data_IF_897087936957
#
_entry.id   IF_897087936957
#
_cell.length_a   1.000
_cell.length_b   1.000
_cell.length_c   1.000
_cell.angle_alpha   90.00
_cell.angle_beta   90.00
_cell.angle_gamma   90.00
#
_symmetry.space_group_name_H-M   'P 1'
#
loop_
_entity.id
_entity.type
_entity.pdbx_description
1 polymer ?
2 non-polymer ?
3 water ?
#
# COMPACT_ATOMS: atom_id res chain seq x y z
N UNK A 4 5.52 -4.81 25.95
CA UNK A 4 4.85 -4.10 27.08
C UNK A 4 3.43 -3.61 26.72
N UNK A 5 2.71 -3.22 27.75
CA UNK A 5 1.31 -2.97 27.64
C UNK A 5 0.94 -1.56 27.18
N UNK A 6 -0.19 -1.52 26.49
CA UNK A 6 -0.77 -0.28 26.07
C UNK A 6 -1.46 0.36 27.28
N UNK A 7 -0.98 1.52 27.69
CA UNK A 7 -1.55 2.22 28.87
C UNK A 7 -2.58 3.29 28.51
N UNK A 8 -2.28 4.10 27.46
CA UNK A 8 -3.25 5.12 26.96
C UNK A 8 -4.39 4.42 26.20
N UNK A 9 -5.46 5.17 25.89
CA UNK A 9 -6.56 4.61 25.12
C UNK A 9 -6.64 5.34 23.80
N UNK A 10 -7.21 4.65 22.82
CA UNK A 10 -7.10 5.06 21.45
C UNK A 10 -8.52 5.06 20.89
N UNK A 11 -8.99 6.26 20.55
CA UNK A 11 -10.40 6.51 20.16
C UNK A 11 -10.40 7.03 18.71
N UNK A 12 -11.10 6.34 17.83
CA UNK A 12 -11.19 6.77 16.45
C UNK A 12 -12.61 7.27 16.13
N UNK A 13 -12.70 8.39 15.44
CA UNK A 13 -13.98 8.85 14.82
C UNK A 13 -14.06 8.54 13.35
N UNK A 14 -15.20 7.98 12.98
CA UNK A 14 -15.55 7.70 11.61
C UNK A 14 -16.87 8.36 11.26
N UNK A 15 -17.13 8.46 9.97
CA UNK A 15 -18.38 9.12 9.49
C UNK A 15 -18.20 9.74 8.12
N UNK A 16 -19.31 10.10 7.50
CA UNK A 16 -19.26 10.73 6.20
C UNK A 16 -18.69 12.12 6.29
N UNK A 17 -18.43 12.72 5.12
CA UNK A 17 -17.82 14.02 5.03
C UNK A 17 -18.52 15.00 5.95
N UNK A 18 -19.84 15.03 5.91
CA UNK A 18 -20.51 16.07 6.67
C UNK A 18 -21.12 15.61 8.01
N UNK A 19 -20.33 14.87 8.81
CA UNK A 19 -20.92 14.22 9.95
C UNK A 19 -20.53 14.82 11.30
N UNK A 20 -19.64 15.83 11.30
CA UNK A 20 -19.30 16.56 12.53
C UNK A 20 -18.18 15.92 13.35
N UNK A 21 -17.26 15.22 12.69
CA UNK A 21 -16.13 14.60 13.37
C UNK A 21 -15.14 15.59 13.96
N UNK A 22 -14.85 16.68 13.25
CA UNK A 22 -13.85 17.59 13.80
C UNK A 22 -14.40 18.28 15.04
N UNK A 23 -15.70 18.61 15.03
CA UNK A 23 -16.32 19.23 16.21
C UNK A 23 -16.34 18.23 17.37
N UNK A 24 -16.81 17.01 17.14
CA UNK A 24 -16.90 16.02 18.24
C UNK A 24 -15.54 15.56 18.75
N UNK A 25 -14.61 15.34 17.82
CA UNK A 25 -13.27 14.92 18.25
C UNK A 25 -12.58 16.04 19.05
N UNK A 26 -12.75 17.30 18.62
CA UNK A 26 -12.22 18.47 19.38
C UNK A 26 -12.82 18.60 20.81
N UNK A 27 -14.15 18.46 20.91
CA UNK A 27 -14.86 18.51 22.22
C UNK A 27 -14.38 17.38 23.12
N UNK A 28 -14.11 16.19 22.54
CA UNK A 28 -13.67 15.09 23.36
C UNK A 28 -12.25 15.34 23.87
N UNK A 29 -11.41 15.87 22.99
CA UNK A 29 -10.05 16.20 23.38
C UNK A 29 -10.07 17.19 24.55
N UNK A 30 -10.86 18.26 24.40
CA UNK A 30 -11.07 19.29 25.45
C UNK A 30 -11.47 18.65 26.76
N UNK A 31 -12.48 17.80 26.67
CA UNK A 31 -13.03 17.07 27.84
C UNK A 31 -11.96 16.22 28.53
N UNK A 32 -11.22 15.44 27.76
CA UNK A 32 -10.14 14.64 28.34
C UNK A 32 -9.07 15.51 28.99
N UNK A 33 -8.63 16.58 28.31
CA UNK A 33 -7.57 17.43 28.91
C UNK A 33 -8.06 18.03 30.24
N UNK A 34 -9.34 18.38 30.28
CA UNK A 34 -9.98 18.98 31.49
C UNK A 34 -10.13 17.98 32.61
N UNK A 35 -10.10 16.70 32.29
CA UNK A 35 -10.04 15.65 33.28
C UNK A 35 -8.62 15.15 33.48
N UNK A 36 -7.65 16.06 33.31
CA UNK A 36 -6.21 15.75 33.36
C UNK A 36 -5.72 14.45 32.63
N UNK A 37 -6.37 14.08 31.52
CA UNK A 37 -5.84 12.99 30.68
C UNK A 37 -4.90 13.63 29.64
N UNK A 38 -3.68 13.10 29.48
CA UNK A 38 -2.79 13.60 28.45
C UNK A 38 -3.28 13.00 27.12
N UNK A 39 -3.40 13.82 26.10
CA UNK A 39 -4.02 13.38 24.84
C UNK A 39 -3.43 14.09 23.62
N UNK A 40 -3.18 13.28 22.59
CA UNK A 40 -2.80 13.78 21.28
C UNK A 40 -3.95 13.58 20.28
N UNK A 41 -4.27 14.67 19.56
CA UNK A 41 -5.24 14.68 18.53
C UNK A 41 -4.57 14.47 17.16
N UNK A 42 -4.97 13.43 16.45
CA UNK A 42 -4.43 13.13 15.11
C UNK A 42 -5.58 13.08 14.10
N UNK A 43 -5.28 13.24 12.84
CA UNK A 43 -6.27 12.98 11.84
C UNK A 43 -5.65 12.38 10.61
N UNK A 44 -6.45 11.65 9.87
CA UNK A 44 -6.04 11.09 8.55
C UNK A 44 -7.05 11.46 7.48
N UNK A 45 -6.56 11.70 6.26
CA UNK A 45 -5.14 11.77 5.91
C UNK A 45 -4.51 13.01 6.53
N UNK A 46 -3.18 13.06 6.58
CA UNK A 46 -2.50 14.30 7.00
C UNK A 46 -1.24 14.52 6.15
N UNK A 47 -0.64 15.69 6.30
CA UNK A 47 0.46 16.12 5.46
C UNK A 47 1.81 16.02 6.22
N UNK A 48 1.94 15.00 7.07
CA UNK A 48 3.16 14.84 7.82
C UNK A 48 4.40 14.73 6.90
N UNK A 49 4.25 14.03 5.79
CA UNK A 49 5.34 13.86 4.85
C UNK A 49 4.89 14.09 3.43
N UNK A 50 5.78 13.79 2.50
CA UNK A 50 5.45 13.90 1.07
C UNK A 50 4.26 13.00 0.68
N UNK A 51 4.02 11.92 1.44
CA UNK A 51 2.88 11.07 1.09
C UNK A 51 1.57 11.84 1.16
N UNK A 52 1.32 12.51 2.27
CA UNK A 52 0.09 13.30 2.45
C UNK A 52 -0.02 14.49 1.49
N UNK A 53 1.13 15.01 1.06
CA UNK A 53 1.09 16.08 0.03
C UNK A 53 0.52 15.57 -1.27
N UNK A 54 0.83 14.32 -1.60
CA UNK A 54 0.27 13.73 -2.81
C UNK A 54 -1.24 13.50 -2.64
N UNK A 55 -1.63 13.03 -1.45
CA UNK A 55 -3.04 12.82 -1.13
C UNK A 55 -3.82 14.13 -1.28
N UNK A 56 -3.25 15.25 -0.79
CA UNK A 56 -3.94 16.56 -0.92
C UNK A 56 -4.27 16.89 -2.39
N UNK A 57 -3.30 16.64 -3.29
CA UNK A 57 -3.54 16.90 -4.74
C UNK A 57 -4.64 16.00 -5.30
N UNK A 58 -4.68 14.75 -4.85
CA UNK A 58 -5.75 13.82 -5.23
C UNK A 58 -7.10 14.33 -4.81
N UNK A 59 -7.22 14.79 -3.57
CA UNK A 59 -8.49 15.20 -3.04
C UNK A 59 -9.04 16.43 -3.78
N UNK A 60 -8.09 17.28 -4.18
CA UNK A 60 -8.42 18.53 -4.93
C UNK A 60 -8.54 18.30 -6.42
N UNK A 61 -8.40 17.03 -6.85
CA UNK A 61 -8.53 16.66 -8.24
C UNK A 61 -7.46 17.34 -9.11
N UNK A 62 -6.33 17.66 -8.48
CA UNK A 62 -5.20 18.27 -9.23
C UNK A 62 -4.41 17.21 -9.97
N UNK A 63 -4.38 16.00 -9.44
CA UNK A 63 -3.77 14.92 -10.15
C UNK A 63 -4.84 13.85 -10.36
N UNK A 64 -4.71 13.08 -11.41
CA UNK A 64 -5.55 11.90 -11.60
C UNK A 64 -4.71 10.70 -11.18
N UNK A 65 -5.23 9.91 -10.26
CA UNK A 65 -4.45 8.72 -9.80
C UNK A 65 -5.30 7.53 -9.95
N UNK A 66 -4.66 6.39 -10.22
CA UNK A 66 -5.40 5.14 -10.24
C UNK A 66 -5.93 4.77 -8.86
N UNK A 67 -7.01 4.01 -8.83
CA UNK A 67 -7.71 3.64 -7.59
C UNK A 67 -6.72 2.99 -6.57
N UNK A 68 -5.93 2.04 -7.05
CA UNK A 68 -5.06 1.27 -6.19
C UNK A 68 -3.95 2.14 -5.69
N UNK A 69 -3.47 3.06 -6.54
CA UNK A 69 -2.31 3.91 -6.17
C UNK A 69 -2.71 4.78 -4.97
N UNK A 70 -3.84 5.47 -5.08
CA UNK A 70 -4.27 6.34 -3.99
C UNK A 70 -4.65 5.54 -2.77
N UNK A 71 -5.28 4.40 -2.95
CA UNK A 71 -5.67 3.61 -1.80
C UNK A 71 -4.45 3.23 -0.96
N UNK A 72 -3.38 2.83 -1.66
CA UNK A 72 -2.15 2.47 -0.92
C UNK A 72 -1.45 3.68 -0.27
N UNK A 73 -1.54 4.87 -0.87
CA UNK A 73 -1.00 6.03 -0.15
C UNK A 73 -1.74 6.34 1.10
N UNK A 74 -3.06 6.20 1.09
CA UNK A 74 -3.84 6.44 2.30
C UNK A 74 -3.39 5.49 3.42
N UNK A 75 -3.14 4.22 3.07
CA UNK A 75 -2.66 3.25 4.09
C UNK A 75 -1.23 3.59 4.54
N UNK A 76 -0.32 3.90 3.63
CA UNK A 76 1.09 4.25 3.97
C UNK A 76 1.14 5.45 4.95
N UNK A 77 0.20 6.41 4.78
CA UNK A 77 0.07 7.61 5.68
C UNK A 77 -0.24 7.16 7.14
N UNK A 78 -1.05 6.11 7.32
CA UNK A 78 -1.28 5.52 8.65
C UNK A 78 -0.04 4.81 9.20
N UNK A 79 0.63 4.02 8.36
CA UNK A 79 1.78 3.23 8.79
C UNK A 79 2.89 4.16 9.23
N UNK A 80 3.01 5.32 8.60
CA UNK A 80 4.10 6.24 9.01
C UNK A 80 3.86 6.86 10.38
N UNK A 81 2.64 6.70 10.93
CA UNK A 81 2.31 7.17 12.28
C UNK A 81 2.28 6.08 13.38
N UNK A 82 2.52 4.83 12.99
CA UNK A 82 2.44 3.76 13.97
C UNK A 82 3.51 3.84 15.04
N UNK A 83 4.73 4.27 14.67
CA UNK A 83 5.77 4.44 15.70
C UNK A 83 5.30 5.46 16.73
N UNK A 84 4.74 6.58 16.27
CA UNK A 84 4.34 7.63 17.16
C UNK A 84 3.13 7.16 17.99
N UNK A 85 2.14 6.54 17.32
CA UNK A 85 0.94 6.15 18.06
C UNK A 85 1.32 5.06 19.14
N UNK A 86 2.19 4.11 18.75
CA UNK A 86 2.64 3.11 19.74
C UNK A 86 3.34 3.78 20.95
N UNK A 87 4.20 4.77 20.69
CA UNK A 87 4.98 5.41 21.76
C UNK A 87 4.08 6.18 22.71
N UNK A 88 3.13 6.92 22.17
CA UNK A 88 2.20 7.69 22.97
C UNK A 88 1.40 6.74 23.87
N UNK A 89 0.86 5.68 23.28
CA UNK A 89 -0.03 4.76 24.02
C UNK A 89 0.76 4.02 25.11
N UNK A 90 2.01 3.69 24.78
CA UNK A 90 2.91 3.10 25.80
C UNK A 90 3.15 3.99 26.99
N UNK A 91 3.32 5.28 26.76
CA UNK A 91 3.57 6.24 27.85
C UNK A 91 2.32 6.56 28.69
N UNK A 92 1.13 6.12 28.25
CA UNK A 92 -0.12 6.52 28.89
C UNK A 92 -0.84 7.74 28.29
N UNK A 93 -0.34 8.25 27.17
CA UNK A 93 -0.96 9.36 26.49
C UNK A 93 -2.05 8.80 25.59
N UNK A 94 -3.25 9.35 25.70
CA UNK A 94 -4.33 8.89 24.83
C UNK A 94 -4.20 9.45 23.43
N UNK A 95 -4.75 8.70 22.48
CA UNK A 95 -4.87 9.17 21.06
C UNK A 95 -6.32 9.28 20.62
N UNK A 96 -6.71 10.48 20.20
CA UNK A 96 -8.02 10.67 19.59
C UNK A 96 -7.75 10.96 18.11
N UNK A 97 -8.38 10.21 17.23
CA UNK A 97 -8.02 10.26 15.82
C UNK A 97 -9.24 10.40 14.93
N UNK A 98 -9.23 11.42 14.05
CA UNK A 98 -10.31 11.68 13.14
C UNK A 98 -9.98 10.90 11.85
N UNK A 99 -10.69 9.79 11.63
CA UNK A 99 -10.55 8.83 10.51
C UNK A 99 -9.39 7.88 10.70
N UNK A 100 -9.59 6.67 10.21
CA UNK A 100 -8.58 5.64 10.28
C UNK A 100 -8.76 4.65 9.15
N UNK A 101 -8.36 3.39 9.36
CA UNK A 101 -8.46 2.36 8.32
C UNK A 101 -9.89 2.16 7.84
N UNK A 102 -10.90 2.40 8.72
CA UNK A 102 -12.29 2.15 8.29
C UNK A 102 -12.66 3.08 7.22
N UNK A 103 -12.19 4.34 7.29
CA UNK A 103 -12.38 5.28 6.11
C UNK A 103 -11.73 4.73 4.87
N UNK A 104 -10.51 4.25 5.01
CA UNK A 104 -9.76 3.61 3.90
C UNK A 104 -10.65 2.63 3.11
N UNK A 105 -11.28 1.74 3.84
CA UNK A 105 -12.04 0.64 3.27
C UNK A 105 -13.40 1.14 2.69
N UNK A 106 -14.10 1.96 3.48
CA UNK A 106 -15.43 2.39 3.10
C UNK A 106 -15.35 3.31 1.88
N UNK A 107 -14.41 4.26 1.88
CA UNK A 107 -14.32 5.21 0.74
C UNK A 107 -13.84 4.49 -0.51
N UNK A 108 -12.82 3.66 -0.38
CA UNK A 108 -12.31 3.01 -1.57
C UNK A 108 -13.28 1.98 -2.14
N UNK A 109 -13.88 1.19 -1.27
CA UNK A 109 -14.80 0.17 -1.81
C UNK A 109 -16.08 0.85 -2.31
N UNK A 110 -16.51 1.88 -1.61
CA UNK A 110 -17.79 2.54 -1.93
C UNK A 110 -17.69 3.43 -3.16
N UNK A 111 -16.70 4.34 -3.19
CA UNK A 111 -16.56 5.33 -4.26
C UNK A 111 -15.74 4.79 -5.43
N UNK A 112 -14.76 3.93 -5.16
CA UNK A 112 -13.89 3.46 -6.25
C UNK A 112 -14.16 2.00 -6.68
N UNK A 113 -15.14 1.38 -6.03
CA UNK A 113 -15.52 -0.02 -6.29
C UNK A 113 -14.42 -1.03 -6.18
N UNK A 114 -13.42 -0.74 -5.34
CA UNK A 114 -12.39 -1.70 -5.05
C UNK A 114 -12.88 -2.79 -4.13
N UNK A 115 -12.30 -3.97 -4.27
CA UNK A 115 -12.71 -5.13 -3.50
C UNK A 115 -12.42 -4.90 -2.03
N UNK A 116 -13.37 -5.23 -1.15
CA UNK A 116 -13.17 -4.91 0.28
C UNK A 116 -11.94 -5.59 0.89
N UNK A 117 -11.72 -6.86 0.56
CA UNK A 117 -10.63 -7.58 1.19
C UNK A 117 -9.32 -6.97 0.73
N UNK A 118 -9.22 -6.68 -0.57
CA UNK A 118 -8.00 -6.06 -1.15
C UNK A 118 -7.76 -4.72 -0.43
N UNK A 119 -8.84 -3.97 -0.22
CA UNK A 119 -8.75 -2.67 0.52
C UNK A 119 -8.27 -2.86 1.96
N UNK A 120 -8.72 -3.92 2.62
CA UNK A 120 -8.36 -4.10 4.04
C UNK A 120 -6.92 -4.55 4.20
N UNK A 121 -6.41 -5.34 3.27
CA UNK A 121 -5.09 -5.98 3.47
C UNK A 121 -3.94 -5.06 3.88
N UNK A 122 -3.76 -3.92 3.16
CA UNK A 122 -2.56 -3.13 3.51
C UNK A 122 -2.62 -2.57 4.94
N UNK A 123 -3.85 -2.37 5.50
CA UNK A 123 -3.98 -1.88 6.87
C UNK A 123 -3.92 -3.00 7.91
N UNK A 124 -3.86 -4.27 7.48
CA UNK A 124 -3.70 -5.33 8.42
C UNK A 124 -2.38 -5.12 9.20
N UNK A 125 -2.49 -5.11 10.52
CA UNK A 125 -1.33 -4.95 11.39
C UNK A 125 -1.25 -3.60 12.02
N UNK A 126 -2.08 -2.64 11.57
CA UNK A 126 -2.15 -1.36 12.29
C UNK A 126 -2.62 -1.54 13.73
N UNK A 127 -2.26 -0.61 14.60
CA UNK A 127 -2.79 -0.67 16.00
C UNK A 127 -4.32 -0.59 15.94
N UNK A 128 -4.98 -1.45 16.71
CA UNK A 128 -6.44 -1.42 16.78
C UNK A 128 -6.91 -0.46 17.89
N UNK A 129 -7.88 0.42 17.57
CA UNK A 129 -8.35 1.31 18.61
C UNK A 129 -9.20 0.60 19.65
N UNK A 130 -9.40 1.27 20.78
CA UNK A 130 -10.31 0.77 21.83
C UNK A 130 -11.79 0.87 21.43
N UNK A 131 -12.11 1.97 20.74
CA UNK A 131 -13.44 2.17 20.25
C UNK A 131 -13.44 3.05 19.02
N UNK A 132 -14.46 2.84 18.19
CA UNK A 132 -14.69 3.69 17.03
C UNK A 132 -16.07 4.31 17.21
N UNK A 133 -16.13 5.63 17.23
CA UNK A 133 -17.42 6.36 17.20
C UNK A 133 -17.77 6.70 15.76
N UNK A 134 -18.84 6.07 15.27
CA UNK A 134 -19.32 6.32 13.91
C UNK A 134 -20.40 7.35 13.98
N UNK A 135 -20.11 8.56 13.51
CA UNK A 135 -21.10 9.66 13.55
C UNK A 135 -22.00 9.45 12.37
N UNK A 136 -23.19 8.91 12.66
CA UNK A 136 -24.06 8.44 11.60
C UNK A 136 -24.98 9.59 11.17
N UNK A 137 -24.78 10.06 9.94
CA UNK A 137 -25.66 11.07 9.31
C UNK A 137 -26.00 10.54 7.92
N UNK A 138 -27.26 10.06 7.75
CA UNK A 138 -27.71 9.66 6.43
C UNK A 138 -27.51 10.81 5.47
N UNK A 139 -26.84 10.57 4.35
CA UNK A 139 -26.61 11.60 3.36
C UNK A 139 -27.91 11.83 2.60
N UNK A 140 -28.38 13.06 2.50
CA UNK A 140 -29.57 13.34 1.64
C UNK A 140 -29.55 14.76 1.09
N UNK A 141 -30.63 15.22 0.47
CA UNK A 141 -30.57 16.47 -0.36
C UNK A 141 -31.04 17.77 0.32
N UNK A 150 -15.61 21.24 -4.66
CA UNK A 150 -14.40 21.35 -3.87
C UNK A 150 -13.66 20.00 -3.85
N UNK A 151 -14.26 18.98 -3.24
CA UNK A 151 -13.53 17.71 -3.00
C UNK A 151 -14.06 16.50 -3.81
N UNK A 152 -13.15 15.57 -4.10
CA UNK A 152 -13.46 14.46 -5.00
C UNK A 152 -14.72 13.58 -4.68
N UNK A 153 -15.04 13.36 -3.41
CA UNK A 153 -16.19 12.44 -3.13
C UNK A 153 -17.46 13.14 -2.64
N UNK A 154 -17.45 14.46 -2.76
CA UNK A 154 -18.53 15.33 -2.33
C UNK A 154 -19.52 15.39 -3.47
N UNK A 155 -20.58 14.61 -3.31
CA UNK A 155 -21.63 14.46 -4.28
C UNK A 155 -22.51 13.38 -3.67
N UNK A 156 -23.76 13.74 -3.39
CA UNK A 156 -24.67 12.94 -2.51
C UNK A 156 -24.76 11.42 -2.87
N UNK A 157 -24.76 11.12 -4.17
CA UNK A 157 -24.85 9.71 -4.59
C UNK A 157 -23.59 8.92 -4.22
N UNK A 158 -22.44 9.58 -4.28
CA UNK A 158 -21.16 8.96 -3.89
C UNK A 158 -21.16 8.79 -2.36
N UNK A 159 -21.62 9.82 -1.66
CA UNK A 159 -21.74 9.72 -0.19
C UNK A 159 -22.64 8.53 0.23
N UNK A 160 -23.76 8.35 -0.48
CA UNK A 160 -24.65 7.23 -0.22
C UNK A 160 -23.99 5.86 -0.43
N UNK A 161 -23.18 5.73 -1.49
CA UNK A 161 -22.40 4.50 -1.74
C UNK A 161 -21.46 4.21 -0.56
N UNK A 162 -20.83 5.26 -0.03
CA UNK A 162 -19.88 5.12 1.07
C UNK A 162 -20.63 4.85 2.38
N UNK A 163 -21.78 5.50 2.54
CA UNK A 163 -22.64 5.19 3.68
C UNK A 163 -22.95 3.67 3.74
N UNK A 164 -23.23 3.07 2.58
CA UNK A 164 -23.46 1.62 2.52
C UNK A 164 -22.23 0.77 2.88
N UNK A 165 -21.05 1.08 2.28
CA UNK A 165 -19.86 0.27 2.59
C UNK A 165 -19.45 0.41 4.07
N UNK A 166 -19.73 1.57 4.71
CA UNK A 166 -19.46 1.72 6.13
C UNK A 166 -20.19 0.70 7.01
N UNK A 167 -21.34 0.19 6.53
CA UNK A 167 -22.06 -0.81 7.27
C UNK A 167 -21.29 -2.14 7.38
N UNK A 168 -20.25 -2.31 6.56
CA UNK A 168 -19.35 -3.50 6.69
C UNK A 168 -18.87 -3.71 8.15
N UNK A 169 -18.74 -2.61 8.92
CA UNK A 169 -18.24 -2.62 10.30
C UNK A 169 -19.30 -2.51 11.38
N UNK A 170 -20.54 -2.34 10.96
CA UNK A 170 -21.61 -1.93 11.88
C UNK A 170 -21.90 -2.93 13.03
N UNK A 171 -21.56 -4.21 12.82
CA UNK A 171 -21.85 -5.31 13.75
C UNK A 171 -20.70 -5.62 14.70
N UNK A 172 -19.56 -4.93 14.54
CA UNK A 172 -18.37 -5.23 15.35
C UNK A 172 -18.49 -4.68 16.75
N UNK A 173 -17.87 -5.36 17.71
CA UNK A 173 -17.98 -4.99 19.12
C UNK A 173 -17.39 -3.61 19.41
N UNK A 174 -16.29 -3.25 18.70
CA UNK A 174 -15.64 -1.92 18.86
C UNK A 174 -16.37 -0.73 18.19
N UNK A 175 -17.40 -1.00 17.42
CA UNK A 175 -18.06 0.04 16.57
C UNK A 175 -19.27 0.57 17.28
N UNK A 176 -19.19 1.83 17.71
CA UNK A 176 -20.31 2.50 18.42
C UNK A 176 -21.03 3.50 17.50
N UNK A 177 -22.25 3.13 17.12
CA UNK A 177 -23.04 4.01 16.27
C UNK A 177 -23.55 5.15 17.10
N UNK A 178 -23.31 6.36 16.61
CA UNK A 178 -23.81 7.58 17.25
C UNK A 178 -24.74 8.30 16.28
N UNK A 179 -26.01 8.49 16.71
CA UNK A 179 -26.90 9.30 15.92
C UNK A 179 -26.45 10.77 15.89
N UNK A 180 -25.80 11.15 14.81
CA UNK A 180 -25.15 12.44 14.69
C UNK A 180 -26.07 13.52 14.07
N UNK A 181 -27.37 13.21 13.96
CA UNK A 181 -28.40 14.22 13.58
C UNK A 181 -28.89 15.04 14.79
N UNK A 182 -28.46 14.66 15.99
CA UNK A 182 -28.84 15.36 17.22
C UNK A 182 -28.04 16.64 17.50
N UNK A 183 -28.40 17.34 18.58
CA UNK A 183 -27.76 18.58 18.96
C UNK A 183 -26.28 18.27 19.32
N UNK A 184 -25.39 19.18 18.94
CA UNK A 184 -23.94 18.99 19.23
C UNK A 184 -23.68 18.57 20.68
N UNK A 185 -24.33 19.27 21.64
CA UNK A 185 -24.18 18.98 23.06
C UNK A 185 -24.60 17.56 23.41
N UNK A 186 -25.68 17.08 22.80
CA UNK A 186 -26.20 15.77 23.10
C UNK A 186 -25.33 14.67 22.48
N UNK A 187 -24.80 14.92 21.29
CA UNK A 187 -23.83 13.97 20.69
C UNK A 187 -22.59 13.85 21.63
N UNK A 188 -22.05 14.99 22.03
CA UNK A 188 -20.90 15.02 22.97
C UNK A 188 -21.16 14.27 24.25
N UNK A 189 -22.28 14.56 24.90
CA UNK A 189 -22.65 13.81 26.09
C UNK A 189 -22.73 12.28 25.87
N UNK A 190 -23.27 11.86 24.72
CA UNK A 190 -23.36 10.43 24.37
C UNK A 190 -21.99 9.82 24.23
N UNK A 191 -21.09 10.55 23.58
CA UNK A 191 -19.70 10.09 23.40
C UNK A 191 -18.97 10.01 24.74
N UNK A 192 -19.13 11.03 25.60
CA UNK A 192 -18.49 11.02 26.92
C UNK A 192 -19.00 9.83 27.73
N UNK A 193 -20.31 9.57 27.66
CA UNK A 193 -20.89 8.44 28.36
C UNK A 193 -20.22 7.12 27.96
N UNK A 194 -20.05 6.91 26.65
CA UNK A 194 -19.34 5.75 26.15
C UNK A 194 -17.87 5.67 26.56
N UNK A 195 -17.14 6.79 26.43
CA UNK A 195 -15.73 6.85 26.82
C UNK A 195 -15.56 6.49 28.29
N UNK A 196 -16.51 6.89 29.14
CA UNK A 196 -16.41 6.54 30.57
C UNK A 196 -16.45 5.04 30.82
N UNK A 197 -17.05 4.29 29.90
CA UNK A 197 -17.15 2.80 29.97
C UNK A 197 -15.86 2.05 29.63
N UNK A 198 -14.89 2.74 29.02
CA UNK A 198 -13.64 2.08 28.63
C UNK A 198 -12.90 1.59 29.86
N UNK A 199 -12.40 0.38 29.75
CA UNK A 199 -11.58 -0.22 30.80
C UNK A 199 -10.35 0.67 31.10
N UNK A 200 -10.03 0.89 32.39
CA UNK A 200 -8.95 1.83 32.75
C UNK A 200 -7.53 1.18 32.77
N UNK A 201 -7.48 -0.12 33.05
CA UNK A 201 -6.21 -0.80 33.20
C UNK A 201 -5.44 -0.95 31.87
N UNK A 202 -4.10 -1.09 31.97
CA UNK A 202 -3.34 -1.40 30.75
C UNK A 202 -3.75 -2.73 30.13
N UNK A 203 -3.56 -2.88 28.82
CA UNK A 203 -3.88 -4.10 28.09
C UNK A 203 -2.81 -4.31 27.03
N UNK A 204 -2.70 -5.53 26.52
CA UNK A 204 -1.82 -5.84 25.39
C UNK A 204 -2.34 -5.05 24.15
N UNK A 205 -1.43 -4.68 23.23
CA UNK A 205 -1.86 -4.10 21.95
C UNK A 205 -2.58 -5.16 21.14
N UNK A 206 -3.66 -4.75 20.47
CA UNK A 206 -4.29 -5.54 19.46
C UNK A 206 -4.09 -4.84 18.11
N UNK A 207 -4.31 -5.57 17.04
CA UNK A 207 -4.06 -5.07 15.69
C UNK A 207 -5.18 -5.37 14.73
N UNK A 208 -5.36 -4.53 13.72
CA UNK A 208 -6.30 -4.83 12.64
C UNK A 208 -5.86 -6.07 11.91
N UNK A 209 -6.83 -6.92 11.49
CA UNK A 209 -8.30 -6.74 11.65
C UNK A 209 -8.89 -7.74 12.67
N UNK A 210 -8.18 -7.90 13.76
CA UNK A 210 -8.59 -8.83 14.86
C UNK A 210 -9.81 -8.31 15.63
N UNK B 3 -8.70 -4.86 -30.05
CA UNK B 3 -9.45 -5.61 -28.99
C UNK B 3 -8.79 -5.51 -27.58
N UNK B 4 -9.30 -6.27 -26.64
CA UNK B 4 -8.87 -6.15 -25.25
C UNK B 4 -7.90 -7.26 -24.85
N UNK B 5 -7.36 -7.97 -25.86
CA UNK B 5 -6.41 -9.06 -25.61
C UNK B 5 -5.01 -8.56 -25.40
N UNK B 6 -4.29 -9.21 -24.52
CA UNK B 6 -2.86 -8.95 -24.40
C UNK B 6 -2.15 -9.50 -25.63
N UNK B 7 -1.46 -8.62 -26.36
CA UNK B 7 -0.83 -8.95 -27.65
C UNK B 7 0.69 -8.99 -27.56
N UNK B 8 1.28 -8.00 -26.88
CA UNK B 8 2.70 -7.99 -26.55
C UNK B 8 3.07 -8.99 -25.47
N UNK B 9 4.35 -9.35 -25.40
CA UNK B 9 4.84 -10.16 -24.27
C UNK B 9 5.44 -9.28 -23.19
N UNK B 10 5.36 -9.76 -21.93
CA UNK B 10 5.78 -8.98 -20.77
C UNK B 10 6.82 -9.82 -20.09
N UNK B 11 8.04 -9.31 -20.09
CA UNK B 11 9.21 -10.02 -19.57
C UNK B 11 9.82 -9.26 -18.41
N UNK B 12 9.92 -9.91 -17.26
CA UNK B 12 10.52 -9.31 -16.04
C UNK B 12 11.86 -9.91 -15.69
N UNK B 13 12.79 -9.06 -15.30
CA UNK B 13 14.09 -9.51 -14.86
C UNK B 13 14.14 -9.26 -13.38
N UNK B 14 14.60 -10.26 -12.64
CA UNK B 14 14.81 -10.15 -11.20
C UNK B 14 16.25 -10.59 -10.87
N UNK B 15 16.66 -10.29 -9.64
CA UNK B 15 18.04 -10.56 -9.25
C UNK B 15 18.60 -9.56 -8.24
N UNK B 16 19.67 -9.93 -7.57
CA UNK B 16 20.29 -9.00 -6.64
C UNK B 16 20.93 -7.82 -7.37
N UNK B 17 21.30 -6.82 -6.58
CA UNK B 17 21.95 -5.64 -7.07
C UNK B 17 23.15 -6.15 -7.91
N UNK B 18 23.31 -5.69 -9.16
CA UNK B 18 24.54 -6.08 -9.90
C UNK B 18 24.57 -7.57 -10.35
N UNK B 19 23.38 -8.15 -10.45
CA UNK B 19 23.19 -9.46 -11.07
C UNK B 19 23.26 -9.34 -12.60
N UNK B 20 23.38 -8.08 -13.10
CA UNK B 20 23.49 -7.79 -14.54
C UNK B 20 22.19 -7.60 -15.30
N UNK B 21 21.15 -7.12 -14.59
CA UNK B 21 19.78 -7.06 -15.16
C UNK B 21 19.64 -5.95 -16.18
N UNK B 22 20.27 -4.80 -15.91
CA UNK B 22 20.35 -3.74 -16.95
C UNK B 22 21.00 -4.27 -18.20
N UNK B 23 22.15 -4.94 -18.04
CA UNK B 23 22.93 -5.46 -19.19
C UNK B 23 22.11 -6.47 -19.96
N UNK B 24 21.57 -7.46 -19.24
CA UNK B 24 20.79 -8.51 -19.91
C UNK B 24 19.47 -8.05 -20.46
N UNK B 25 18.73 -7.24 -19.69
CA UNK B 25 17.43 -6.79 -20.16
C UNK B 25 17.63 -5.91 -21.40
N UNK B 26 18.68 -5.10 -21.39
CA UNK B 26 18.92 -4.20 -22.52
C UNK B 26 19.46 -4.93 -23.76
N UNK B 27 20.28 -5.98 -23.56
CA UNK B 27 20.65 -6.88 -24.67
C UNK B 27 19.42 -7.54 -25.27
N UNK B 28 18.47 -7.91 -24.41
CA UNK B 28 17.25 -8.54 -24.92
C UNK B 28 16.42 -7.56 -25.71
N UNK B 29 16.37 -6.30 -25.25
CA UNK B 29 15.56 -5.28 -25.93
C UNK B 29 16.14 -5.04 -27.33
N UNK B 30 17.45 -5.01 -27.37
CA UNK B 30 18.18 -4.78 -28.59
C UNK B 30 17.98 -5.93 -29.58
N UNK B 31 17.97 -7.16 -29.06
CA UNK B 31 17.69 -8.35 -29.87
C UNK B 31 16.29 -8.28 -30.47
N UNK B 32 15.30 -7.92 -29.64
CA UNK B 32 13.93 -7.79 -30.08
C UNK B 32 13.75 -6.72 -31.16
N UNK B 33 14.39 -5.58 -30.95
CA UNK B 33 14.35 -4.49 -31.91
C UNK B 33 15.02 -4.94 -33.21
N UNK B 34 16.10 -5.73 -33.08
CA UNK B 34 16.82 -6.28 -34.23
C UNK B 34 16.02 -7.32 -35.00
N UNK B 35 14.97 -7.85 -34.38
CA UNK B 35 14.09 -8.83 -35.00
C UNK B 35 12.64 -8.37 -35.22
N UNK B 36 12.48 -7.07 -35.49
CA UNK B 36 11.19 -6.46 -35.85
C UNK B 36 10.12 -6.56 -34.76
N UNK B 37 10.55 -6.57 -33.51
CA UNK B 37 9.60 -6.59 -32.42
C UNK B 37 9.58 -5.20 -31.83
N UNK B 38 8.38 -4.63 -31.70
CA UNK B 38 8.22 -3.36 -31.02
C UNK B 38 8.37 -3.63 -29.52
N UNK B 39 9.19 -2.85 -28.84
CA UNK B 39 9.48 -3.13 -27.42
C UNK B 39 9.85 -1.90 -26.62
N UNK B 40 9.42 -1.87 -25.36
CA UNK B 40 9.80 -0.80 -24.47
C UNK B 40 10.54 -1.37 -23.29
N UNK B 41 11.64 -0.75 -22.94
CA UNK B 41 12.33 -1.08 -21.74
C UNK B 41 11.77 -0.24 -20.57
N UNK B 42 11.51 -0.89 -19.43
CA UNK B 42 11.07 -0.20 -18.22
C UNK B 42 11.81 -0.73 -17.03
N UNK B 43 11.73 -0.01 -15.91
CA UNK B 43 12.29 -0.49 -14.66
C UNK B 43 11.51 0.01 -13.45
N UNK B 44 11.60 -0.73 -12.35
CA UNK B 44 11.07 -0.27 -11.08
C UNK B 44 12.16 -0.27 -10.02
N UNK B 45 12.09 0.65 -9.04
CA UNK B 45 11.17 1.77 -8.94
C UNK B 45 11.44 2.81 -10.04
N UNK B 46 10.40 3.52 -10.45
CA UNK B 46 10.58 4.68 -11.32
C UNK B 46 10.63 5.84 -10.34
N UNK B 47 11.77 6.50 -10.24
CA UNK B 47 11.97 7.51 -9.21
C UNK B 47 11.47 8.92 -9.63
N UNK B 48 10.87 9.02 -10.82
CA UNK B 48 10.51 10.35 -11.38
C UNK B 48 9.14 10.88 -11.02
N UNK B 49 8.27 9.98 -10.56
CA UNK B 49 6.92 10.40 -10.13
C UNK B 49 6.99 10.94 -8.72
N UNK B 50 5.87 11.53 -8.25
CA UNK B 50 5.85 12.04 -6.88
C UNK B 50 6.18 10.92 -5.89
N UNK B 51 5.56 9.75 -6.08
CA UNK B 51 5.85 8.62 -5.21
C UNK B 51 7.32 8.17 -5.38
N UNK B 52 7.78 8.12 -6.62
CA UNK B 52 9.15 7.70 -6.90
C UNK B 52 10.20 8.60 -6.24
N UNK B 53 9.88 9.90 -6.10
CA UNK B 53 10.81 10.84 -5.48
C UNK B 53 10.98 10.51 -4.03
N UNK B 54 9.91 10.04 -3.39
CA UNK B 54 10.00 9.65 -2.00
C UNK B 54 10.85 8.39 -1.88
N UNK B 55 10.60 7.44 -2.80
CA UNK B 55 11.38 6.19 -2.81
C UNK B 55 12.89 6.52 -2.97
N UNK B 56 13.17 7.44 -3.87
CA UNK B 56 14.56 7.85 -4.12
C UNK B 56 15.23 8.33 -2.83
N UNK B 57 14.55 9.14 -2.04
CA UNK B 57 15.14 9.68 -0.80
C UNK B 57 15.36 8.56 0.25
N UNK B 58 14.44 7.58 0.27
CA UNK B 58 14.62 6.42 1.12
C UNK B 58 15.89 5.64 0.72
N UNK B 59 16.04 5.35 -0.56
CA UNK B 59 17.14 4.48 -1.02
C UNK B 59 18.50 5.14 -0.75
N UNK B 60 18.54 6.47 -0.86
CA UNK B 60 19.78 7.25 -0.60
C UNK B 60 20.00 7.50 0.87
N UNK B 61 19.08 6.99 1.69
CA UNK B 61 19.17 7.08 3.14
C UNK B 61 19.10 8.55 3.60
N UNK B 62 18.41 9.37 2.80
CA UNK B 62 18.15 10.78 3.12
C UNK B 62 17.00 10.96 4.15
N UNK B 63 15.90 10.21 3.94
CA UNK B 63 14.77 10.17 4.87
C UNK B 63 14.65 8.78 5.51
N UNK B 64 14.31 8.72 6.80
CA UNK B 64 13.99 7.44 7.48
C UNK B 64 12.52 7.12 7.20
N UNK B 65 12.20 5.87 6.88
CA UNK B 65 10.81 5.46 6.71
C UNK B 65 10.54 4.14 7.42
N UNK B 66 9.34 4.00 7.97
CA UNK B 66 8.94 2.70 8.51
C UNK B 66 8.89 1.59 7.42
N UNK B 67 9.12 0.35 7.83
CA UNK B 67 9.12 -0.79 6.87
C UNK B 67 7.86 -0.87 6.04
N UNK B 68 6.70 -0.77 6.69
CA UNK B 68 5.41 -0.95 5.96
C UNK B 68 5.18 0.24 5.05
N UNK B 69 5.54 1.43 5.51
CA UNK B 69 5.35 2.65 4.69
C UNK B 69 6.08 2.54 3.37
N UNK B 70 7.37 2.23 3.42
CA UNK B 70 8.16 2.15 2.17
C UNK B 70 7.68 0.99 1.30
N UNK B 71 7.30 -0.11 1.94
CA UNK B 71 6.86 -1.27 1.17
C UNK B 71 5.65 -0.90 0.30
N UNK B 72 4.72 -0.19 0.92
CA UNK B 72 3.50 0.21 0.22
C UNK B 72 3.81 1.25 -0.87
N UNK B 73 4.76 2.18 -0.63
CA UNK B 73 5.16 3.09 -1.71
C UNK B 73 5.70 2.34 -2.96
N UNK B 74 6.52 1.31 -2.77
CA UNK B 74 7.08 0.55 -3.88
C UNK B 74 5.95 -0.08 -4.69
N UNK B 75 4.93 -0.59 -3.96
CA UNK B 75 3.79 -1.18 -4.66
C UNK B 75 2.99 -0.11 -5.41
N UNK B 76 2.66 1.00 -4.74
CA UNK B 76 1.89 2.08 -5.38
C UNK B 76 2.64 2.56 -6.63
N UNK B 77 3.99 2.53 -6.58
CA UNK B 77 4.81 2.97 -7.71
C UNK B 77 4.60 2.05 -8.95
N UNK B 78 4.31 0.76 -8.71
CA UNK B 78 3.91 -0.13 -9.82
C UNK B 78 2.49 0.12 -10.29
N UNK B 79 1.58 0.30 -9.36
CA UNK B 79 0.19 0.51 -9.71
C UNK B 79 0.04 1.75 -10.61
N UNK B 80 0.82 2.75 -10.35
CA UNK B 80 0.66 4.01 -11.12
C UNK B 80 1.20 3.89 -12.54
N UNK B 81 1.90 2.77 -12.80
CA UNK B 81 2.37 2.47 -14.16
C UNK B 81 1.56 1.38 -14.88
N UNK B 82 0.52 0.86 -14.24
CA UNK B 82 -0.29 -0.22 -14.86
C UNK B 82 -1.05 0.20 -16.14
N UNK B 83 -1.63 1.39 -16.16
CA UNK B 83 -2.31 1.86 -17.36
C UNK B 83 -1.35 1.90 -18.56
N UNK B 84 -0.15 2.42 -18.33
CA UNK B 84 0.88 2.55 -19.37
C UNK B 84 1.32 1.18 -19.89
N UNK B 85 1.59 0.26 -18.95
CA UNK B 85 2.03 -1.11 -19.30
C UNK B 85 0.91 -1.86 -20.05
N UNK B 86 -0.33 -1.71 -19.56
CA UNK B 86 -1.48 -2.35 -20.24
C UNK B 86 -1.64 -1.83 -21.67
N UNK B 87 -1.56 -0.50 -21.84
CA UNK B 87 -1.72 0.11 -23.17
C UNK B 87 -0.68 -0.40 -24.15
N UNK B 88 0.57 -0.48 -23.70
CA UNK B 88 1.66 -0.99 -24.52
C UNK B 88 1.33 -2.40 -24.96
N UNK B 89 1.01 -3.27 -24.00
CA UNK B 89 0.70 -4.67 -24.33
C UNK B 89 -0.56 -4.87 -25.19
N UNK B 90 -1.58 -4.01 -25.02
CA UNK B 90 -2.76 -4.00 -25.92
C UNK B 90 -2.38 -3.69 -27.38
N UNK B 91 -1.34 -2.88 -27.55
CA UNK B 91 -0.94 -2.42 -28.87
C UNK B 91 0.01 -3.43 -29.54
N UNK B 92 0.42 -4.46 -28.79
CA UNK B 92 1.34 -5.46 -29.33
C UNK B 92 2.80 -5.08 -29.10
N UNK B 93 3.02 -4.07 -28.27
CA UNK B 93 4.35 -3.65 -27.89
C UNK B 93 4.80 -4.49 -26.70
N UNK B 94 5.93 -5.17 -26.83
CA UNK B 94 6.47 -5.93 -25.70
C UNK B 94 7.00 -5.00 -24.60
N UNK B 95 7.03 -5.51 -23.37
CA UNK B 95 7.58 -4.74 -22.25
C UNK B 95 8.64 -5.59 -21.59
N UNK B 96 9.84 -5.05 -21.48
CA UNK B 96 10.90 -5.72 -20.77
C UNK B 96 11.19 -4.88 -19.57
N UNK B 97 11.11 -5.46 -18.38
CA UNK B 97 11.09 -4.68 -17.13
C UNK B 97 12.07 -5.21 -16.10
N UNK B 98 12.95 -4.34 -15.68
CA UNK B 98 13.95 -4.61 -14.68
C UNK B 98 13.32 -4.35 -13.26
N UNK B 99 13.04 -5.45 -12.54
CA UNK B 99 12.40 -5.50 -11.19
C UNK B 99 10.89 -5.30 -11.25
N UNK B 100 10.22 -5.99 -10.33
CA UNK B 100 8.78 -5.94 -10.28
C UNK B 100 8.35 -6.31 -8.87
N UNK B 101 7.14 -6.84 -8.76
CA UNK B 101 6.59 -7.19 -7.44
C UNK B 101 7.49 -8.20 -6.70
N UNK B 102 8.19 -9.09 -7.42
CA UNK B 102 9.03 -10.11 -6.75
C UNK B 102 10.14 -9.43 -5.96
N UNK B 103 10.75 -8.37 -6.51
CA UNK B 103 11.69 -7.53 -5.73
C UNK B 103 10.99 -6.99 -4.49
N UNK B 104 9.77 -6.48 -4.68
CA UNK B 104 9.00 -5.92 -3.56
C UNK B 104 8.93 -6.88 -2.35
N UNK B 105 8.60 -8.13 -2.64
CA UNK B 105 8.44 -9.16 -1.62
C UNK B 105 9.78 -9.66 -1.11
N UNK B 106 10.68 -9.96 -2.03
CA UNK B 106 12.02 -10.48 -1.54
C UNK B 106 12.82 -9.49 -0.68
N UNK B 107 12.92 -8.23 -1.13
CA UNK B 107 13.62 -7.23 -0.37
C UNK B 107 12.95 -6.90 1.00
N UNK B 108 11.64 -6.68 1.01
CA UNK B 108 10.98 -6.33 2.26
C UNK B 108 10.99 -7.50 3.21
N UNK B 109 10.72 -8.72 2.73
CA UNK B 109 10.79 -9.88 3.62
C UNK B 109 12.25 -10.16 4.08
N UNK B 110 13.19 -9.99 3.16
CA UNK B 110 14.58 -10.36 3.45
C UNK B 110 15.27 -9.36 4.32
N UNK B 111 15.26 -8.09 3.91
CA UNK B 111 15.96 -7.00 4.64
C UNK B 111 15.16 -6.38 5.76
N UNK B 112 13.83 -6.30 5.58
CA UNK B 112 12.97 -5.63 6.58
C UNK B 112 12.18 -6.60 7.49
N UNK B 113 12.34 -7.90 7.29
CA UNK B 113 11.70 -8.91 8.10
C UNK B 113 10.16 -8.85 8.09
N UNK B 114 9.60 -8.25 7.05
CA UNK B 114 8.11 -8.31 6.89
C UNK B 114 7.64 -9.68 6.46
N UNK B 115 6.42 -10.01 6.91
CA UNK B 115 5.68 -11.18 6.49
C UNK B 115 5.45 -11.21 5.00
N UNK B 116 5.80 -12.34 4.33
CA UNK B 116 5.70 -12.46 2.88
C UNK B 116 4.31 -12.29 2.30
N UNK B 117 3.32 -12.86 2.96
CA UNK B 117 1.95 -12.72 2.50
C UNK B 117 1.50 -11.28 2.61
N UNK B 118 1.78 -10.65 3.76
CA UNK B 118 1.46 -9.23 3.92
C UNK B 118 2.13 -8.43 2.79
N UNK B 119 3.38 -8.77 2.50
CA UNK B 119 4.11 -8.10 1.40
C UNK B 119 3.53 -8.29 -0.02
N UNK B 120 3.00 -9.50 -0.33
CA UNK B 120 2.40 -9.81 -1.61
C UNK B 120 1.06 -9.09 -1.81
N UNK B 121 0.30 -8.93 -0.75
CA UNK B 121 -1.09 -8.44 -0.86
C UNK B 121 -1.28 -7.17 -1.67
N UNK B 122 -0.50 -6.11 -1.38
CA UNK B 122 -0.78 -4.83 -2.16
C UNK B 122 -0.54 -4.96 -3.68
N UNK B 123 0.36 -5.90 -4.05
CA UNK B 123 0.66 -6.17 -5.44
C UNK B 123 -0.33 -7.13 -6.10
N UNK B 124 -1.21 -7.76 -5.31
CA UNK B 124 -2.27 -8.61 -5.90
C UNK B 124 -3.10 -7.77 -6.91
N UNK B 125 -3.21 -8.24 -8.15
CA UNK B 125 -3.95 -7.50 -9.19
C UNK B 125 -3.11 -6.78 -10.25
N UNK B 126 -1.81 -6.66 -10.01
CA UNK B 126 -0.87 -6.13 -11.05
C UNK B 126 -0.86 -7.09 -12.21
N UNK B 127 -0.64 -6.58 -13.43
CA UNK B 127 -0.48 -7.48 -14.60
C UNK B 127 0.64 -8.51 -14.33
N UNK B 128 0.36 -9.75 -14.70
CA UNK B 128 1.34 -10.83 -14.49
C UNK B 128 2.22 -10.97 -15.75
N UNK B 129 3.54 -11.09 -15.57
CA UNK B 129 4.38 -11.26 -16.76
C UNK B 129 4.29 -12.67 -17.36
N UNK B 130 4.69 -12.79 -18.61
CA UNK B 130 4.82 -14.11 -19.25
C UNK B 130 5.95 -14.96 -18.65
N UNK B 131 7.04 -14.30 -18.30
CA UNK B 131 8.18 -14.96 -17.73
C UNK B 131 9.00 -13.99 -16.91
N UNK B 132 9.62 -14.54 -15.87
CA UNK B 132 10.59 -13.82 -15.04
C UNK B 132 11.96 -14.49 -15.17
N UNK B 133 12.94 -13.73 -15.65
CA UNK B 133 14.34 -14.21 -15.63
C UNK B 133 14.97 -13.79 -14.34
N UNK B 134 15.31 -14.78 -13.52
CA UNK B 134 15.98 -14.50 -12.30
C UNK B 134 17.49 -14.68 -12.51
N UNK B 135 18.22 -13.57 -12.46
CA UNK B 135 19.67 -13.62 -12.66
C UNK B 135 20.34 -14.03 -11.37
N UNK B 136 20.68 -15.32 -11.29
CA UNK B 136 21.16 -15.90 -10.07
C UNK B 136 22.67 -15.69 -9.88
N UNK B 137 23.03 -14.82 -8.95
CA UNK B 137 24.44 -14.58 -8.57
C UNK B 137 24.59 -14.64 -7.05
N UNK B 138 25.11 -15.76 -6.51
CA UNK B 138 25.28 -15.86 -5.06
C UNK B 138 26.10 -14.67 -4.55
N UNK B 139 25.65 -14.03 -3.47
CA UNK B 139 26.40 -12.86 -2.99
C UNK B 139 27.60 -13.29 -2.17
N UNK B 140 28.73 -12.65 -2.39
CA UNK B 140 29.88 -12.92 -1.52
C UNK B 140 30.87 -11.77 -1.50
N UNK B 141 31.76 -11.78 -0.51
CA UNK B 141 32.74 -10.72 -0.33
C UNK B 141 33.81 -10.75 -1.44
N UNK B 142 33.88 -11.87 -2.17
CA UNK B 142 34.68 -11.99 -3.40
C UNK B 142 34.43 -13.34 -4.04
C UNK B 151 22.11 1.45 0.03
N UNK B 152 20.88 1.61 0.51
CA UNK B 152 20.43 1.00 1.76
C UNK B 152 20.68 -0.55 1.97
N UNK B 153 20.67 -1.35 0.92
CA UNK B 153 20.71 -2.82 1.19
C UNK B 153 22.01 -3.48 0.75
N UNK B 154 22.99 -2.61 0.47
CA UNK B 154 24.37 -2.97 0.15
C UNK B 154 25.14 -3.30 1.42
N UNK B 155 25.16 -4.57 1.75
CA UNK B 155 25.97 -5.10 2.80
C UNK B 155 25.73 -6.58 2.76
N UNK B 156 26.78 -7.30 2.36
CA UNK B 156 26.71 -8.73 2.00
C UNK B 156 25.74 -9.57 2.85
N UNK B 157 25.65 -9.33 4.16
CA UNK B 157 24.74 -10.14 5.00
C UNK B 157 23.26 -9.83 4.65
N UNK B 158 22.98 -8.59 4.31
CA UNK B 158 21.63 -8.21 3.84
C UNK B 158 21.30 -8.87 2.49
N UNK B 159 22.26 -8.85 1.54
CA UNK B 159 22.08 -9.46 0.24
C UNK B 159 21.84 -10.96 0.40
N UNK B 160 22.61 -11.58 1.32
CA UNK B 160 22.41 -13.01 1.66
C UNK B 160 20.96 -13.30 2.09
N UNK B 161 20.37 -12.42 2.89
CA UNK B 161 19.01 -12.63 3.40
C UNK B 161 18.03 -12.53 2.25
N UNK B 162 18.25 -11.55 1.38
CA UNK B 162 17.37 -11.34 0.20
C UNK B 162 17.56 -12.46 -0.85
N UNK B 163 18.79 -12.96 -1.01
CA UNK B 163 19.03 -14.12 -1.88
C UNK B 163 18.14 -15.29 -1.44
N UNK B 164 18.00 -15.49 -0.13
CA UNK B 164 17.16 -16.60 0.42
C UNK B 164 15.67 -16.38 0.21
N UNK B 165 15.19 -15.15 0.42
CA UNK B 165 13.75 -14.88 0.30
C UNK B 165 13.29 -14.90 -1.18
N UNK B 166 14.21 -14.61 -2.10
CA UNK B 166 13.93 -14.73 -3.51
C UNK B 166 13.51 -16.16 -3.87
N UNK B 167 13.99 -17.15 -3.09
CA UNK B 167 13.56 -18.58 -3.33
C UNK B 167 12.07 -18.82 -3.17
N UNK B 168 11.38 -17.89 -2.52
CA UNK B 168 9.93 -17.98 -2.33
C UNK B 168 9.22 -18.14 -3.68
N UNK B 169 9.84 -17.65 -4.78
CA UNK B 169 9.23 -17.73 -6.11
C UNK B 169 9.82 -18.83 -7.01
N UNK B 170 10.81 -19.56 -6.50
CA UNK B 170 11.69 -20.31 -7.40
C UNK B 170 11.02 -21.56 -7.89
N UNK B 171 9.94 -21.98 -7.22
CA UNK B 171 9.20 -23.18 -7.67
C UNK B 171 8.12 -22.85 -8.70
N UNK B 172 7.90 -21.57 -8.98
CA UNK B 172 6.80 -21.16 -9.87
C UNK B 172 7.11 -21.41 -11.33
N UNK B 173 6.06 -21.73 -12.10
CA UNK B 173 6.18 -22.12 -13.52
C UNK B 173 6.63 -21.00 -14.43
N UNK B 174 6.42 -19.75 -14.00
CA UNK B 174 6.89 -18.57 -14.78
C UNK B 174 8.35 -18.16 -14.45
N UNK B 175 8.93 -18.77 -13.42
CA UNK B 175 10.26 -18.36 -12.89
C UNK B 175 11.36 -19.14 -13.53
N UNK B 176 12.21 -18.44 -14.28
CA UNK B 176 13.32 -19.08 -14.94
C UNK B 176 14.62 -18.68 -14.30
N UNK B 177 15.20 -19.60 -13.55
CA UNK B 177 16.47 -19.34 -12.94
C UNK B 177 17.59 -19.31 -14.00
N UNK B 178 18.42 -18.27 -13.99
CA UNK B 178 19.53 -18.17 -14.95
C UNK B 178 20.81 -18.10 -14.15
N UNK B 179 21.75 -19.01 -14.41
CA UNK B 179 23.04 -18.90 -13.78
C UNK B 179 23.79 -17.66 -14.32
N UNK B 180 23.86 -16.60 -13.51
CA UNK B 180 24.38 -15.33 -14.04
C UNK B 180 25.85 -15.09 -13.73
N UNK B 181 26.53 -16.16 -13.33
CA UNK B 181 27.99 -16.16 -13.14
C UNK B 181 28.72 -16.47 -14.47
N UNK B 182 27.96 -16.76 -15.51
CA UNK B 182 28.51 -17.12 -16.83
C UNK B 182 28.79 -15.89 -17.72
N UNK B 183 29.43 -16.16 -18.86
CA UNK B 183 29.72 -15.17 -19.89
C UNK B 183 28.46 -14.39 -20.25
N UNK B 184 28.59 -13.07 -20.42
CA UNK B 184 27.49 -12.19 -20.92
C UNK B 184 26.73 -12.77 -22.13
N UNK B 185 27.48 -13.18 -23.17
CA UNK B 185 26.90 -13.85 -24.35
C UNK B 185 26.23 -15.20 -24.06
N UNK B 186 26.74 -15.96 -23.10
CA UNK B 186 26.16 -17.26 -22.76
C UNK B 186 24.79 -17.07 -22.07
N UNK B 187 24.72 -16.10 -21.18
CA UNK B 187 23.47 -15.78 -20.48
C UNK B 187 22.44 -15.25 -21.49
N UNK B 188 22.91 -14.35 -22.33
CA UNK B 188 22.04 -13.78 -23.31
C UNK B 188 21.48 -14.86 -24.26
N UNK B 189 22.32 -15.79 -24.72
CA UNK B 189 21.78 -16.82 -25.64
C UNK B 189 20.78 -17.73 -24.98
N UNK B 190 21.00 -18.03 -23.69
CA UNK B 190 20.00 -18.77 -22.90
C UNK B 190 18.67 -18.02 -22.78
N UNK B 191 18.76 -16.71 -22.53
CA UNK B 191 17.59 -15.85 -22.44
C UNK B 191 16.82 -15.81 -23.77
N UNK B 192 17.55 -15.58 -24.87
CA UNK B 192 16.93 -15.58 -26.18
C UNK B 192 16.21 -16.90 -26.48
N UNK B 193 16.85 -18.01 -26.18
CA UNK B 193 16.20 -19.30 -26.43
C UNK B 193 14.88 -19.45 -25.66
N UNK B 194 14.87 -18.98 -24.41
CA UNK B 194 13.65 -19.00 -23.62
C UNK B 194 12.60 -18.11 -24.23
N UNK B 195 12.99 -16.90 -24.64
CA UNK B 195 12.04 -15.97 -25.25
C UNK B 195 11.40 -16.53 -26.51
N UNK B 196 12.18 -17.30 -27.28
CA UNK B 196 11.68 -17.87 -28.55
C UNK B 196 10.55 -18.91 -28.34
N UNK B 197 10.49 -19.49 -27.14
CA UNK B 197 9.44 -20.46 -26.76
C UNK B 197 8.15 -19.79 -26.23
N UNK B 198 8.20 -18.49 -25.92
CA UNK B 198 6.99 -17.79 -25.52
C UNK B 198 5.98 -17.86 -26.67
N UNK B 199 4.82 -18.39 -26.35
CA UNK B 199 3.71 -18.51 -27.30
C UNK B 199 3.35 -17.15 -27.89
N UNK B 200 3.35 -17.09 -29.22
CA UNK B 200 3.19 -15.85 -29.98
C UNK B 200 1.77 -15.24 -29.89
N UNK B 201 0.75 -16.09 -29.73
CA UNK B 201 -0.67 -15.70 -29.91
C UNK B 201 -1.14 -14.71 -28.84
N UNK B 202 -2.08 -13.80 -29.19
CA UNK B 202 -2.71 -12.94 -28.18
C UNK B 202 -3.45 -13.81 -27.18
N UNK B 203 -3.60 -13.31 -25.96
CA UNK B 203 -4.30 -14.06 -24.94
C UNK B 203 -4.93 -13.04 -23.97
N UNK B 204 -5.76 -13.51 -23.05
CA UNK B 204 -6.27 -12.61 -22.03
C UNK B 204 -5.15 -12.25 -21.04
N UNK B 205 -5.23 -11.04 -20.48
CA UNK B 205 -4.32 -10.65 -19.39
C UNK B 205 -4.52 -11.57 -18.19
N UNK B 206 -3.43 -11.82 -17.47
CA UNK B 206 -3.47 -12.51 -16.19
C UNK B 206 -2.89 -11.57 -15.18
N UNK B 207 -3.17 -11.86 -13.91
CA UNK B 207 -2.82 -10.95 -12.81
C UNK B 207 -2.19 -11.63 -11.61
N UNK B 208 -1.30 -10.92 -10.93
CA UNK B 208 -0.74 -11.42 -9.70
C UNK B 208 -1.88 -11.72 -8.69
N UNK B 209 -1.81 -12.82 -7.94
CA UNK B 209 -0.70 -13.74 -7.93
C UNK B 209 -1.20 -15.08 -8.48
N UNK B 210 -1.95 -15.02 -9.59
CA UNK B 210 -2.56 -16.21 -10.18
C UNK B 210 -1.49 -17.00 -10.92
#
# INVERSE_FOLDING_TARGET
MTDDKKKGKFIVFEGLDRSGKSTQSKLLVEYLKNNNVEVKHLYFPNRETGIGQIISKYLKMENSMSNETIHLLFSANRWEHMNEIKSLLLKGIWVVCDRYAYSGVAYSSGALNLNKTWCMNPDQGLIKPDVVFYLNVPPNYAQNRSDYGEEIYEKVETQKKIYETYKHFAHEDYWINIDATRKIEDIHNDIVKEVTKIKVEPEEFNFLWS
MTDDKKKGKFIVFEGLDRSGKSTQSKLLVEYLKNNNVEVKHLYFPNRETGIGQIISKYLKMENSMSNETIHLLFSANRWEHMNEIKSLLLKGIWVVCDRYAYSGVAYSSGALNLNKTWCMNPDQGLIKPDVVFYLNVPPNYAQNRSDYGEEIYEKVETQKKIYETYKHFAHEDYWINIDATRKIEDIHNDIVKEVTKIKVEPEEFNFLWS
#
